data_IF_365965150390
#
_entry.id   IF_365965150390
#
_cell.length_a   1.000
_cell.length_b   1.000
_cell.length_c   1.000
_cell.angle_alpha   90.00
_cell.angle_beta   90.00
_cell.angle_gamma   90.00
#
_symmetry.space_group_name_H-M   'P 1'
#
loop_
_entity.id
_entity.type
_entity.pdbx_description
1 polymer ?
#
# COMPACT_ATOMS: atom_id res chain seq x y z
N UNK A 1 18.79 -28.53 -20.85
CA UNK A 1 20.23 -28.46 -20.90
C UNK A 1 20.80 -27.16 -21.96
N UNK A 2 22.00 -26.20 -21.67
CA UNK A 2 22.32 -25.17 -21.96
C UNK A 2 22.56 -25.28 -22.92
N UNK A 3 22.71 -24.51 -24.38
CA UNK A 3 22.81 -25.31 -26.05
C UNK A 3 24.21 -24.22 -26.22
N UNK A 4 25.63 -25.07 -26.79
CA UNK A 4 26.48 -24.19 -26.58
C UNK A 4 26.13 -23.14 -28.26
N UNK A 5 26.57 -21.82 -28.69
CA UNK A 5 26.24 -20.88 -30.22
C UNK A 5 27.90 -20.83 -30.61
N UNK A 6 28.28 -21.10 -32.13
CA UNK A 6 29.04 -21.05 -32.47
C UNK A 6 29.69 -19.68 -32.35
N UNK A 7 30.81 -19.25 -31.93
CA UNK A 7 31.57 -17.85 -32.27
C UNK A 7 32.28 -17.28 -33.30
N UNK A 8 32.20 -15.91 -34.21
CA UNK A 8 32.49 -15.40 -35.57
C UNK A 8 34.00 -16.31 -35.11
N UNK A 9 34.64 -16.25 -34.21
CA UNK A 9 36.16 -16.61 -33.77
C UNK A 9 36.34 -18.07 -34.20
N UNK A 10 35.17 -19.18 -34.47
CA UNK A 10 35.29 -20.44 -35.11
C UNK A 10 35.23 -21.42 -33.88
N UNK A 11 35.58 -20.50 -32.48
CA UNK A 11 35.09 -21.86 -31.23
C UNK A 11 33.54 -21.75 -30.85
N UNK A 12 32.85 -22.89 -29.99
CA UNK A 12 32.17 -22.74 -29.28
C UNK A 12 31.67 -22.10 -27.68
N UNK A 13 30.82 -21.13 -27.58
CA UNK A 13 30.40 -21.17 -26.23
C UNK A 13 29.19 -21.31 -25.82
N UNK A 14 28.93 -22.00 -24.47
CA UNK A 14 27.89 -22.13 -23.52
C UNK A 14 28.24 -21.47 -22.32
N UNK A 15 26.68 -21.23 -22.60
CA UNK A 15 26.65 -20.10 -20.71
C UNK A 15 25.69 -21.05 -19.90
N UNK A 16 26.07 -21.10 -18.65
CA UNK A 16 25.82 -21.50 -17.82
C UNK A 16 25.03 -20.21 -16.72
N UNK A 17 23.72 -20.11 -16.19
CA UNK A 17 23.04 -19.33 -15.30
C UNK A 17 23.95 -19.60 -14.44
N UNK A 18 23.92 -18.41 -13.04
CA UNK A 18 25.14 -18.90 -12.02
C UNK A 18 24.12 -18.01 -11.03
N UNK A 19 23.45 -16.85 -10.74
CA UNK A 19 22.49 -15.86 -10.00
C UNK A 19 22.21 -14.90 -10.90
N UNK A 20 21.32 -13.87 -10.38
CA UNK A 20 20.62 -12.73 -10.11
C UNK A 20 21.88 -11.80 -9.40
N UNK A 21 22.06 -10.88 -9.73
CA UNK A 21 22.77 -9.40 -9.17
C UNK A 21 21.71 -8.62 -8.31
N UNK A 22 22.50 -7.84 -7.44
CA UNK A 22 21.42 -6.92 -7.05
C UNK A 22 20.94 -6.08 -7.94
N UNK A 23 21.37 -5.88 -8.72
CA UNK A 23 21.17 -4.96 -10.19
C UNK A 23 19.63 -5.36 -10.88
N UNK A 24 19.21 -7.16 -10.13
CA UNK A 24 18.61 -7.65 -11.15
C UNK A 24 18.79 -8.14 -12.54
N UNK A 25 20.33 -8.04 -12.95
CA UNK A 25 20.78 -8.72 -14.15
C UNK A 25 21.49 -9.98 -13.90
N UNK A 26 21.23 -10.73 -14.59
CA UNK A 26 21.81 -12.13 -14.83
C UNK A 26 23.05 -12.04 -14.89
N UNK A 27 24.20 -12.79 -13.53
CA UNK A 27 24.87 -13.04 -13.81
C UNK A 27 25.42 -14.96 -15.01
N UNK A 28 25.88 -15.08 -15.46
CA UNK A 28 26.50 -16.23 -16.66
C UNK A 28 27.61 -16.22 -16.31
N UNK A 29 28.00 -17.97 -16.21
CA UNK A 29 29.61 -18.15 -16.28
C UNK A 29 29.64 -18.77 -17.99
N UNK A 30 30.56 -18.34 -18.99
CA UNK A 30 31.08 -18.57 -20.02
C UNK A 30 32.05 -19.66 -20.54
N UNK A 31 31.71 -20.82 -21.17
CA UNK A 31 32.51 -21.65 -21.11
C UNK A 31 32.96 -21.70 -22.65
N UNK A 32 34.25 -21.94 -23.24
CA UNK A 32 34.61 -21.71 -24.65
C UNK A 32 35.15 -23.10 -24.79
N UNK A 33 35.30 -23.68 -26.14
CA UNK A 33 35.85 -24.80 -26.26
C UNK A 33 36.27 -24.95 -28.53
N UNK A 34 36.54 -25.62 -28.39
CA UNK A 34 37.18 -25.63 -30.36
C UNK A 34 35.84 -26.62 -30.65
N UNK A 35 35.54 -27.67 -29.94
CA UNK A 35 33.88 -28.10 -29.80
C UNK A 35 32.62 -27.80 -29.36
N UNK A 36 31.42 -28.15 -30.20
CA UNK A 36 30.38 -28.30 -29.47
C UNK A 36 30.09 -28.85 -27.80
N UNK A 37 30.67 -30.05 -27.92
CA UNK A 37 30.44 -31.27 -27.25
C UNK A 37 31.67 -31.14 -25.79
N UNK A 38 32.19 -30.02 -26.35
CA UNK A 38 33.18 -30.07 -25.20
C UNK A 38 32.66 -28.84 -24.30
N UNK A 39 32.41 -27.83 -24.98
CA UNK A 39 31.79 -26.42 -24.27
C UNK A 39 30.64 -27.14 -24.16
N UNK A 40 29.55 -27.65 -24.15
CA UNK A 40 28.48 -28.20 -23.34
C UNK A 40 28.88 -29.01 -22.24
N UNK A 41 29.95 -30.56 -22.35
CA UNK A 41 30.43 -31.16 -21.69
C UNK A 41 30.80 -29.92 -20.08
N UNK A 42 32.16 -29.26 -20.60
CA UNK A 42 32.37 -27.79 -19.20
C UNK A 42 31.19 -27.37 -19.05
N UNK A 43 30.27 -26.55 -19.40
CA UNK A 43 29.01 -25.75 -19.38
C UNK A 43 28.29 -27.18 -18.50
N UNK A 44 27.62 -28.56 -18.14
CA UNK A 44 27.29 -29.40 -17.63
C UNK A 44 28.14 -29.54 -16.23
N UNK A 45 29.54 -30.31 -16.87
CA UNK A 45 30.38 -30.22 -15.33
C UNK A 45 30.09 -29.05 -14.48
N UNK A 46 30.38 -27.97 -15.24
CA UNK A 46 30.23 -26.91 -14.03
C UNK A 46 28.74 -26.95 -13.22
N UNK A 47 27.73 -26.98 -14.50
CA UNK A 47 26.50 -27.22 -13.55
C UNK A 47 26.27 -28.13 -12.57
N UNK A 48 26.89 -29.02 -12.70
CA UNK A 48 26.42 -30.08 -11.64
C UNK A 48 27.83 -29.69 -10.29
N UNK A 49 28.55 -29.01 -11.02
CA UNK A 49 29.90 -28.60 -9.50
C UNK A 49 29.51 -27.39 -8.91
N UNK A 50 28.24 -26.88 -9.56
CA UNK A 50 27.46 -25.62 -8.80
C UNK A 50 26.92 -26.46 -7.82
N UNK A 51 27.54 -26.71 -6.31
CA UNK A 51 26.80 -27.09 -5.38
C UNK A 51 25.32 -25.98 -5.85
N UNK A 52 24.25 -26.62 -5.93
CA UNK A 52 22.67 -25.83 -5.97
C UNK A 52 22.70 -25.35 -4.94
N UNK A 53 23.15 -24.13 -4.62
CA UNK A 53 22.09 -23.70 -3.28
C UNK A 53 20.95 -24.49 -3.20
N UNK A 54 20.83 -25.02 -1.92
CA UNK A 54 19.65 -25.44 -2.17
C UNK A 54 18.71 -24.76 -1.29
N UNK A 55 17.18 -24.43 -1.53
CA UNK A 55 16.47 -22.97 -0.77
C UNK A 55 16.89 -23.04 0.80
N UNK A 56 17.28 -24.78 1.11
CA UNK A 56 17.67 -24.71 2.53
C UNK A 56 18.74 -24.07 3.20
N UNK A 57 19.88 -23.67 1.86
CA UNK A 57 21.11 -23.17 2.78
C UNK A 57 21.12 -21.53 2.59
N UNK A 58 20.25 -20.75 2.09
CA UNK A 58 20.04 -19.68 2.13
C UNK A 58 19.81 -18.82 3.49
N UNK A 59 20.50 -17.98 3.64
CA UNK A 59 20.40 -16.85 4.83
C UNK A 59 18.58 -16.42 4.87
N UNK A 60 18.32 -15.30 5.92
CA UNK A 60 17.12 -15.03 5.83
C UNK A 60 17.07 -13.68 4.83
N UNK A 61 18.08 -13.20 4.84
CA UNK A 61 18.38 -11.94 3.94
C UNK A 61 18.26 -12.51 2.76
N UNK A 62 18.99 -13.55 2.00
CA UNK A 62 18.80 -14.21 0.60
C UNK A 62 17.10 -14.57 0.05
N UNK A 63 16.58 -15.40 1.53
CA UNK A 63 15.64 -16.28 0.83
C UNK A 63 14.46 -14.14 0.89
N UNK A 64 14.37 -13.58 1.89
CA UNK A 64 13.09 -12.77 1.78
C UNK A 64 13.71 -11.77 0.41
N UNK A 65 14.84 -11.59 -0.04
CA UNK A 65 15.22 -11.08 -1.28
C UNK A 65 15.04 -11.33 -2.40
N UNK A 66 15.08 -12.64 -2.19
CA UNK A 66 14.68 -13.98 -3.64
C UNK A 66 12.69 -13.60 -3.61
N UNK A 67 12.23 -14.03 -2.51
CA UNK A 67 11.05 -13.71 -2.60
C UNK A 67 10.71 -12.28 -3.19
N UNK A 68 11.35 -11.02 -2.63
CA UNK A 68 10.81 -9.68 -3.03
C UNK A 68 10.86 -9.89 -4.42
N UNK A 69 11.80 -10.19 -5.07
CA UNK A 69 13.34 -9.78 -6.62
C UNK A 69 11.96 -11.16 -7.68
N UNK A 70 11.49 -11.90 -7.40
CA UNK A 70 10.65 -13.27 -8.36
C UNK A 70 9.25 -12.52 -7.89
N UNK A 71 9.02 -11.67 -7.32
CA UNK A 71 7.58 -11.00 -7.20
C UNK A 71 7.13 -9.90 -7.37
N UNK A 72 8.54 -8.81 -7.66
CA UNK A 72 8.29 -7.57 -8.26
C UNK A 72 7.24 -7.31 -9.11
N UNK A 73 7.63 -7.74 -10.19
CA UNK A 73 6.45 -7.93 -11.35
C UNK A 73 4.96 -7.54 -10.78
N UNK A 74 4.33 -8.58 -9.59
CA UNK A 74 3.00 -8.37 -9.42
C UNK A 74 2.53 -7.62 -8.20
N UNK A 75 3.39 -7.31 -7.69
CA UNK A 75 3.64 -6.18 -6.33
C UNK A 75 3.45 -5.13 -7.13
N UNK A 76 2.48 -4.02 -5.79
CA UNK A 76 2.72 -2.76 -6.20
C UNK A 76 4.09 -2.29 -5.90
N UNK A 77 4.80 -1.12 -6.64
CA UNK A 77 6.15 -0.53 -6.04
C UNK A 77 6.14 -0.43 -4.38
N UNK A 78 4.83 0.20 -3.98
CA UNK A 78 5.02 0.79 -2.78
C UNK A 78 4.98 -0.45 -1.85
N UNK A 79 5.20 -1.66 -2.75
CA UNK A 79 4.77 -2.71 -1.31
C UNK A 79 6.30 -3.16 -1.27
N UNK A 80 6.59 -3.21 -2.90
CA UNK A 80 7.93 -3.97 -2.84
C UNK A 80 8.92 -2.69 -1.66
N UNK A 81 8.80 -1.50 -1.98
CA UNK A 81 9.20 -0.32 -1.08
C UNK A 81 8.99 -1.00 0.81
N UNK A 82 8.42 -1.35 0.52
CA UNK A 82 7.43 -1.72 1.86
C UNK A 82 8.69 -2.86 2.66
N UNK A 83 8.52 -4.01 2.15
CA UNK A 83 9.12 -5.13 2.12
C UNK A 83 11.08 -4.61 1.91
N UNK A 84 11.63 -3.86 1.35
CA UNK A 84 12.56 -3.59 1.31
C UNK A 84 13.26 -3.33 2.60
N UNK A 85 12.17 -2.25 3.01
CA UNK A 85 11.91 -1.38 4.00
C UNK A 85 11.81 -2.02 5.28
N UNK A 86 11.26 -3.80 5.30
CA UNK A 86 11.19 -4.72 6.24
C UNK A 86 12.65 -5.07 6.68
N UNK A 87 12.37 -5.80 5.60
CA UNK A 87 14.12 -6.57 5.62
C UNK A 87 14.87 -5.55 6.22
N UNK A 88 15.01 -4.60 5.44
CA UNK A 88 16.57 -3.57 6.41
C UNK A 88 16.36 -3.46 8.22
N UNK A 89 15.20 -4.04 8.46
CA UNK A 89 15.04 -3.80 9.60
C UNK A 89 14.99 -5.27 10.47
N UNK A 90 15.46 -6.58 9.52
CA UNK A 90 15.55 -7.80 10.42
C UNK A 90 16.86 -8.14 10.50
N UNK A 91 17.83 -6.99 10.75
CA UNK A 91 19.43 -7.45 10.86
C UNK A 91 20.17 -8.35 11.77
N UNK A 92 19.46 -8.28 12.59
CA UNK A 92 19.75 -9.22 13.74
C UNK A 92 19.73 -10.71 13.28
N UNK A 93 18.68 -11.65 12.21
CA UNK A 93 18.59 -12.73 11.49
C UNK A 93 19.15 -12.69 9.94
N UNK A 94 19.76 -11.38 9.42
CA UNK A 94 19.92 -11.65 8.08
C UNK A 94 20.48 -12.96 7.93
N UNK A 95 21.68 -13.34 8.72
CA UNK A 95 22.50 -14.54 8.49
C UNK A 95 22.02 -15.45 8.87
N UNK A 96 21.23 -16.03 9.50
CA UNK A 96 20.53 -17.02 10.25
C UNK A 96 19.79 -17.72 8.52
N UNK A 97 20.63 -18.87 8.49
CA UNK A 97 20.08 -20.16 7.37
C UNK A 97 18.71 -20.15 8.06
N UNK A 98 17.84 -20.48 6.58
CA UNK A 98 16.53 -20.77 6.98
C UNK A 98 16.34 -21.79 7.41
N UNK A 99 16.92 -22.89 7.11
CA UNK A 99 16.75 -24.31 7.53
C UNK A 99 16.67 -23.90 9.23
N UNK A 100 17.58 -23.45 9.93
CA UNK A 100 17.63 -23.02 11.34
C UNK A 100 16.72 -22.36 12.10
N UNK A 101 15.71 -21.59 11.45
CA UNK A 101 14.65 -21.39 11.69
C UNK A 101 13.26 -21.95 12.37
N UNK A 102 13.22 -21.72 13.92
CA UNK A 102 12.46 -22.67 14.59
C UNK A 102 11.54 -21.51 15.26
N UNK A 103 10.45 -22.17 15.96
CA UNK A 103 9.58 -21.16 16.97
C UNK A 103 10.44 -20.19 18.05
N UNK A 104 11.55 -21.47 18.72
CA UNK A 104 12.72 -20.43 19.51
C UNK A 104 12.90 -19.41 19.06
N UNK A 105 14.15 -19.35 17.69
CA UNK A 105 14.67 -18.39 17.20
C UNK A 105 13.55 -17.11 17.09
N UNK A 106 12.21 -17.46 16.12
CA UNK A 106 11.44 -16.76 16.22
C UNK A 106 10.99 -15.78 17.33
N UNK A 107 10.79 -16.51 18.51
CA UNK A 107 10.31 -16.13 19.85
C UNK A 107 11.48 -14.81 20.21
N UNK A 108 12.92 -15.22 20.36
CA UNK A 108 13.66 -14.58 20.35
C UNK A 108 14.07 -13.14 20.10
N UNK A 109 13.62 -13.63 18.27
CA UNK A 109 13.41 -12.26 17.36
C UNK A 109 12.71 -11.29 17.56
N UNK A 110 11.52 -11.70 18.13
CA UNK A 110 10.04 -10.91 18.25
C UNK A 110 10.41 -10.33 19.57
N UNK A 111 11.05 -10.58 20.28
CA UNK A 111 11.31 -9.88 21.65
C UNK A 111 12.10 -8.52 21.72
N UNK A 112 13.54 -9.11 20.70
CA UNK A 112 14.40 -7.92 21.01
C UNK A 112 13.88 -7.12 19.45
N UNK A 113 13.11 -7.00 18.89
CA UNK A 113 11.99 -6.36 18.02
C UNK A 113 11.29 -5.40 18.86
N UNK A 114 10.42 -5.88 20.04
CA UNK A 114 9.85 -5.55 21.03
C UNK A 114 11.03 -4.44 21.57
N UNK A 115 11.78 -5.17 22.42
CA UNK A 115 12.74 -4.49 23.42
C UNK A 115 13.31 -2.69 22.99
N UNK A 116 13.23 -3.36 21.54
CA UNK A 116 13.69 -2.26 20.38
C UNK A 116 12.56 -1.05 20.41
N UNK A 117 11.72 -1.22 21.22
CA UNK A 117 10.65 0.05 21.06
C UNK A 117 9.87 -0.07 20.05
N UNK A 118 10.17 -1.01 18.79
CA UNK A 118 8.74 -1.06 17.72
C UNK A 118 7.31 -1.53 17.80
N UNK A 119 6.92 -0.66 17.08
CA UNK A 119 5.41 -0.92 17.28
C UNK A 119 4.88 -2.16 16.65
N UNK A 120 3.58 -2.61 17.85
CA UNK A 120 3.54 -4.29 17.36
C UNK A 120 2.78 -4.77 15.79
N UNK A 121 2.45 -3.79 15.19
CA UNK A 121 2.34 -3.70 13.78
C UNK A 121 3.51 -3.60 12.72
N UNK A 122 4.45 -3.25 13.42
CA UNK A 122 5.83 -3.18 12.60
C UNK A 122 6.35 -4.48 12.59
N UNK A 123 6.23 -5.28 13.95
CA UNK A 123 6.65 -6.42 13.64
C UNK A 123 6.24 -7.21 13.47
N UNK A 124 4.90 -7.29 13.00
CA UNK A 124 3.86 -7.79 12.25
C UNK A 124 4.13 -8.34 10.96
N UNK A 125 4.35 -6.86 10.44
CA UNK A 125 4.69 -6.80 8.93
C UNK A 125 6.20 -7.89 8.76
N UNK A 126 7.11 -7.42 9.47
CA UNK A 126 8.36 -7.82 9.25
C UNK A 126 7.93 -9.88 9.64
N UNK A 127 7.01 -10.04 10.27
CA UNK A 127 6.92 -11.28 10.87
C UNK A 127 6.56 -12.11 9.27
N UNK A 128 5.12 -11.12 9.15
CA UNK A 128 4.37 -11.81 8.08
C UNK A 128 5.08 -11.91 6.63
N UNK A 129 6.51 -10.65 5.88
CA UNK A 129 7.11 -10.79 5.39
C UNK A 129 8.06 -12.09 5.38
N UNK A 130 8.68 -12.47 6.88
CA UNK A 130 9.64 -13.69 6.75
C UNK A 130 9.10 -15.10 6.50
N UNK A 131 7.47 -15.02 6.86
CA UNK A 131 6.62 -16.60 7.23
C UNK A 131 6.00 -17.11 5.12
N UNK A 132 6.19 -15.42 4.46
CA UNK A 132 6.00 -15.48 3.10
C UNK A 132 7.19 -15.88 2.19
N UNK A 133 8.53 -15.26 2.70
CA UNK A 133 9.83 -15.90 1.96
C UNK A 133 10.12 -17.01 2.34
N UNK A 134 10.26 -18.17 3.69
CA UNK A 134 9.81 -19.17 4.57
C UNK A 134 9.31 -20.63 3.49
N UNK A 135 8.35 -19.64 3.27
CA UNK A 135 6.44 -20.50 2.45
C UNK A 135 7.16 -20.64 1.01
N UNK A 136 7.68 -19.45 0.47
CA UNK A 136 8.17 -19.50 -1.09
C UNK A 136 9.16 -20.50 -1.44
N UNK A 137 10.18 -20.91 -0.12
CA UNK A 137 11.46 -21.38 -0.18
C UNK A 137 11.13 -23.10 0.43
N UNK A 138 9.65 -23.16 0.38
CA UNK A 138 9.13 -24.42 0.81
C UNK A 138 9.89 -24.78 2.62
N UNK A 139 10.10 -23.68 3.58
CA UNK A 139 9.93 -24.14 4.69
C UNK A 139 8.54 -24.04 5.33
N UNK A 140 8.20 -25.70 6.14
CA UNK A 140 6.92 -25.73 6.81
C UNK A 140 6.94 -24.36 7.93
N UNK A 141 5.82 -23.71 7.40
CA UNK A 141 5.87 -22.51 8.32
C UNK A 141 4.77 -22.51 9.69
N UNK A 142 3.90 -23.88 9.24
CA UNK A 142 2.78 -24.16 10.82
C UNK A 142 3.53 -24.90 11.54
N UNK A 143 4.77 -25.16 11.42
CA UNK A 143 5.18 -25.24 12.73
C UNK A 143 5.97 -24.29 13.71
N UNK A 144 5.72 -23.65 13.10
CA UNK A 144 6.28 -21.92 13.39
C UNK A 144 4.91 -21.37 14.31
N UNK A 145 5.11 -21.74 15.66
CA UNK A 145 4.36 -20.85 16.63
C UNK A 145 4.74 -20.08 17.24
N UNK A 146 4.85 -18.99 17.27
CA UNK A 146 5.04 -17.80 17.85
C UNK A 146 4.43 -16.60 18.37
N UNK A 147 3.95 -15.90 19.57
CA UNK A 147 3.17 -15.41 19.62
C UNK A 147 3.67 -14.19 19.48
N UNK A 148 2.85 -13.34 18.70
CA UNK A 148 2.83 -11.94 18.38
C UNK A 148 2.14 -10.45 19.40
N UNK A 149 2.39 -9.09 19.65
CA UNK A 149 2.21 -8.77 20.33
C UNK A 149 0.71 -8.59 19.77
N UNK A 150 0.25 -7.70 20.56
CA UNK A 150 -1.29 -7.46 19.74
C UNK A 150 -1.53 -6.11 19.08
N UNK A 151 -1.81 -5.79 18.44
CA UNK A 151 -1.84 -4.48 17.79
C UNK A 151 -3.49 -3.79 18.34
N UNK A 152 -2.87 -2.79 19.56
CA UNK A 152 -4.10 -1.85 19.97
C UNK A 152 -4.99 -1.64 18.68
N UNK A 153 -6.02 -1.84 18.08
CA UNK A 153 -6.75 -0.95 17.56
C UNK A 153 -7.38 -0.15 18.22
N UNK A 154 -6.78 0.74 17.91
CA UNK A 154 -7.92 2.55 18.15
C UNK A 154 -8.71 2.69 17.26
N UNK A 155 -9.75 2.60 18.05
CA UNK A 155 -11.01 2.90 16.70
C UNK A 155 -10.80 4.27 16.52
N UNK A 156 -10.34 4.86 15.76
CA UNK A 156 -10.28 6.28 15.16
C UNK A 156 -11.33 7.03 15.30
N UNK A 157 -12.23 7.53 15.69
CA UNK A 157 -13.38 8.14 15.66
C UNK A 157 -13.48 8.97 13.83
N UNK A 158 -15.01 9.49 14.01
CA UNK A 158 -14.73 10.21 12.78
C UNK A 158 -14.44 11.30 13.14
N UNK A 159 -14.00 12.34 11.95
CA UNK A 159 -13.36 13.40 12.49
C UNK A 159 -14.51 14.35 13.00
N UNK A 160 -14.57 15.53 13.28
CA UNK A 160 -15.54 16.28 14.05
C UNK A 160 -16.08 17.13 12.46
N UNK A 161 -17.21 17.92 12.03
CA UNK A 161 -17.76 18.63 11.20
C UNK A 161 -17.24 19.83 11.23
N UNK A 162 -16.49 20.69 12.47
CA UNK A 162 -16.10 21.52 13.26
C UNK A 162 -14.32 21.17 12.39
N UNK A 163 -14.23 20.65 12.91
CA UNK A 163 -12.50 20.16 12.46
C UNK A 163 -11.96 20.25 11.11
N UNK A 164 -13.16 19.54 10.12
CA UNK A 164 -12.88 19.43 8.80
C UNK A 164 -13.42 21.21 8.29
N UNK A 165 -14.33 21.79 8.92
CA UNK A 165 -14.21 23.31 8.28
C UNK A 165 -13.06 23.93 8.70
N UNK A 166 -12.66 24.02 10.04
CA UNK A 166 -11.81 24.65 10.07
C UNK A 166 -10.41 23.95 9.29
N UNK A 167 -10.24 23.30 9.25
CA UNK A 167 -8.91 22.37 8.15
C UNK A 167 -9.16 23.21 6.52
N UNK A 168 -10.37 23.02 6.34
CA UNK A 168 -10.72 23.68 5.12
C UNK A 168 -10.71 25.23 4.69
N UNK A 169 -11.25 26.25 6.28
CA UNK A 169 -11.04 27.34 5.63
C UNK A 169 -9.34 27.53 5.82
N UNK A 170 -8.97 27.47 6.56
CA UNK A 170 -7.47 27.75 6.82
C UNK A 170 -6.42 27.22 5.58
N UNK A 171 -6.71 26.18 5.15
CA UNK A 171 -6.24 25.50 4.03
C UNK A 171 -5.58 26.72 2.47
N UNK A 172 -4.53 26.75 2.51
CA UNK A 172 -4.06 27.36 0.85
C UNK A 172 -5.11 26.54 -0.40
N UNK A 173 -5.40 27.46 -1.31
CA UNK A 173 -6.44 26.59 -2.45
C UNK A 173 -6.03 25.50 -3.09
N UNK A 174 -4.67 24.87 -2.95
CA UNK A 174 -4.54 23.64 -3.65
C UNK A 174 -4.94 22.32 -2.22
N UNK A 175 -4.92 23.02 -1.42
CA UNK A 175 -4.74 21.56 0.08
C UNK A 175 -6.65 21.78 0.23
N UNK A 176 -7.27 23.29 0.02
CA UNK A 176 -8.70 23.30 -0.15
C UNK A 176 -9.32 22.05 -1.25
N UNK A 177 -9.02 22.18 -2.00
CA UNK A 177 -9.36 20.87 -3.33
C UNK A 177 -8.92 19.45 -2.64
N UNK A 178 -7.74 19.31 -2.00
CA UNK A 178 -7.39 18.12 -1.58
C UNK A 178 -8.11 18.03 -0.57
N UNK A 179 -8.78 18.62 0.42
CA UNK A 179 -9.75 18.08 1.64
C UNK A 179 -11.25 17.89 1.02
N UNK A 180 -11.51 19.21 0.01
CA UNK A 180 -12.71 19.06 -0.73
C UNK A 180 -12.92 17.39 -0.94
N UNK A 181 -12.05 17.36 -2.42
CA UNK A 181 -12.22 15.89 -2.35
C UNK A 181 -12.04 14.62 -1.61
N UNK A 182 -11.21 15.12 -0.83
CA UNK A 182 -10.88 13.53 0.34
C UNK A 182 -12.56 12.98 1.42
N UNK A 183 -12.81 14.40 2.06
CA UNK A 183 -14.33 14.72 2.45
C UNK A 183 -15.37 14.71 2.36
N UNK A 184 -15.46 14.79 0.95
CA UNK A 184 -16.92 14.95 0.00
C UNK A 184 -17.09 13.68 -0.81
N UNK A 185 -16.05 13.09 -1.15
CA UNK A 185 -15.81 12.53 -2.28
C UNK A 185 -14.61 11.10 -2.33
N UNK A 186 -14.21 10.88 -0.54
CA UNK A 186 -13.21 9.76 -0.39
C UNK A 186 -12.31 9.56 -1.27
N UNK A 187 -11.71 10.48 -1.81
CA UNK A 187 -10.27 10.23 -2.56
C UNK A 187 -9.39 9.85 -1.96
N UNK A 188 -8.47 9.28 -2.22
CA UNK A 188 -7.18 8.68 -1.67
C UNK A 188 -5.80 9.76 -2.05
N UNK A 189 -4.91 9.78 -0.62
CA UNK A 189 -4.04 10.48 -1.20
C UNK A 189 -3.30 10.59 -2.83
N UNK A 190 -3.01 9.34 -3.24
CA UNK A 190 -2.80 9.05 -4.56
C UNK A 190 -3.02 9.54 -5.59
N UNK A 191 -4.54 8.64 -5.39
CA UNK A 191 -5.62 9.63 -6.44
C UNK A 191 -6.26 10.85 -6.30
N UNK A 192 -5.77 11.63 -5.57
CA UNK A 192 -5.56 12.70 -5.48
C UNK A 192 -4.69 13.75 -6.48
N UNK A 193 -3.52 13.05 -5.97
CA UNK A 193 -2.17 13.61 -6.87
C UNK A 193 -1.93 13.21 -8.23
N UNK A 194 -3.28 12.21 -8.21
CA UNK A 194 -2.78 11.68 -10.15
C UNK A 194 -3.97 12.58 -10.93
N UNK A 195 -4.58 13.31 -9.96
CA UNK A 195 -5.78 13.85 -11.01
C UNK A 195 -5.76 14.65 -11.90
N UNK A 196 -5.71 14.57 -13.38
CA UNK A 196 -5.85 15.50 -14.31
C UNK A 196 -6.60 16.95 -14.71
N UNK A 197 -7.06 17.50 -15.69
CA UNK A 197 -7.79 18.37 -16.07
C UNK A 197 -8.79 17.73 -17.22
N UNK A 198 -8.22 16.57 -18.29
CA UNK A 198 -8.88 15.50 -19.18
C UNK A 198 -9.53 14.90 -18.19
N UNK A 199 -9.62 14.46 -16.92
CA UNK A 199 -10.94 13.47 -15.79
C UNK A 199 -11.49 14.40 -15.37
N UNK A 200 -11.95 15.28 -16.13
CA UNK A 200 -13.07 16.56 -15.55
C UNK A 200 -13.90 16.63 -16.90
N UNK A 201 -15.38 16.52 -16.62
CA UNK A 201 -16.18 16.89 -18.04
C UNK A 201 -17.46 16.84 -16.88
N UNK A 202 -17.56 18.41 -17.45
CA UNK A 202 -18.78 19.71 -16.83
C UNK A 202 -18.30 18.76 -15.15
N UNK A 203 -19.48 18.23 -14.59
CA UNK A 203 -19.31 17.45 -13.08
C UNK A 203 -18.64 16.20 -12.74
N UNK A 204 -18.62 15.59 -14.00
CA UNK A 204 -18.45 14.12 -13.88
C UNK A 204 -16.43 14.30 -13.48
N UNK A 205 -15.96 13.77 -12.38
CA UNK A 205 -14.58 13.29 -12.45
C UNK A 205 -14.16 11.91 -12.40
N UNK A 206 -13.68 11.57 -13.12
CA UNK A 206 -13.19 10.13 -13.40
C UNK A 206 -12.07 9.70 -12.48
N UNK A 207 -12.03 8.88 -11.59
CA UNK A 207 -10.75 8.63 -10.87
C UNK A 207 -10.58 7.41 -11.36
N UNK A 208 -9.37 7.20 -12.01
CA UNK A 208 -9.02 6.17 -12.42
C UNK A 208 -7.75 5.53 -12.26
N UNK A 209 -6.62 6.37 -11.64
CA UNK A 209 -5.39 6.50 -11.59
C UNK A 209 -4.96 6.49 -10.06
N UNK A 210 -3.70 6.30 -9.84
CA UNK A 210 -2.49 6.74 -8.59
C UNK A 210 -1.47 7.04 -8.88
N UNK A 211 -1.15 7.53 -7.90
CA UNK A 211 0.59 7.92 -7.86
C UNK A 211 1.03 7.55 -6.44
N UNK A 212 2.41 6.29 -6.57
CA UNK A 212 2.40 5.68 -5.75
C UNK A 212 4.23 6.33 -5.83
N UNK A 213 4.98 5.80 -4.56
CA UNK A 213 6.06 5.82 -5.27
C UNK A 213 6.98 4.80 -5.10
N UNK A 214 8.00 4.78 -6.10
CA UNK A 214 9.26 3.68 -6.56
C UNK A 214 9.82 3.51 -5.54
N UNK A 215 11.35 2.42 -5.65
CA UNK A 215 12.11 2.28 -4.99
C UNK A 215 13.49 3.28 -5.11
N UNK A 216 13.05 4.19 -6.25
CA UNK A 216 14.06 4.96 -6.60
C UNK A 216 13.79 6.60 -5.64
N UNK A 217 12.52 6.51 -5.29
CA UNK A 217 12.23 7.77 -4.81
C UNK A 217 11.29 8.67 -6.24
N UNK A 218 11.37 7.76 -7.19
CA UNK A 218 10.19 8.40 -8.11
C UNK A 218 9.10 8.29 -7.67
N UNK A 219 8.07 9.50 -8.52
CA UNK A 219 6.78 9.16 -8.45
C UNK A 219 6.60 8.47 -9.61
N UNK A 220 5.38 7.22 -9.43
CA UNK A 220 5.15 6.43 -10.70
C UNK A 220 3.41 6.59 -10.84
N UNK A 221 3.19 7.36 -11.85
CA UNK A 221 1.63 7.48 -12.21
C UNK A 221 1.39 6.06 -12.66
N UNK A 222 0.09 5.41 -11.91
CA UNK A 222 -0.34 3.64 -12.01
C UNK A 222 -1.76 4.27 -12.52
N UNK A 223 -1.66 3.84 -14.13
CA UNK A 223 -2.62 3.97 -14.76
C UNK A 223 -3.84 3.10 -14.29
N UNK A 224 -3.51 2.18 -13.76
CA UNK A 224 -4.73 1.21 -13.21
C UNK A 224 -5.04 1.30 -11.26
N UNK A 225 -6.36 1.83 -11.22
CA UNK A 225 -6.27 1.95 -9.58
C UNK A 225 -5.98 0.73 -8.89
N UNK A 226 -6.06 0.64 -7.43
CA UNK A 226 -5.49 -0.40 -6.46
C UNK A 226 -6.49 -1.67 -6.40
N UNK A 227 -7.53 -1.34 -6.99
CA UNK A 227 -8.83 -2.19 -6.74
C UNK A 227 -9.46 -2.00 -8.02
N UNK A 228 -10.32 -2.90 -8.84
CA UNK A 228 -11.90 -2.22 -10.01
C UNK A 228 -12.29 -1.52 -8.95
N UNK A 229 -13.23 -1.97 -7.94
CA UNK A 229 -14.27 -0.65 -7.18
C UNK A 229 -13.26 0.79 -6.89
N UNK A 230 -12.02 0.62 -7.38
CA UNK A 230 -11.14 2.25 -7.22
C UNK A 230 -11.68 2.87 -8.65
N UNK A 231 -11.87 2.62 -9.34
CA UNK A 231 -11.61 2.98 -10.97
C UNK A 231 -13.52 3.16 -11.22
N UNK A 232 -13.53 4.87 -10.72
CA UNK A 232 -14.88 5.34 -10.66
C UNK A 232 -15.07 6.53 -11.16
N UNK A 233 -16.74 7.02 -11.13
CA UNK A 233 -16.87 8.50 -11.61
C UNK A 233 -17.60 9.17 -10.72
N UNK A 234 -17.11 9.82 -10.16
CA UNK A 234 -18.02 10.68 -8.66
C UNK A 234 -18.24 12.14 -9.49
N UNK A 235 -19.55 12.94 -8.94
CA UNK A 235 -19.98 13.61 -9.83
C UNK A 235 -20.01 15.14 -8.52
N UNK A 236 -19.63 15.85 -8.96
CA UNK A 236 -19.08 17.32 -8.34
C UNK A 236 -20.16 18.26 -8.00
N UNK A 237 -20.22 19.07 -7.32
CA UNK A 237 -21.11 20.55 -7.45
C UNK A 237 -20.54 21.20 -8.61
N UNK A 238 -21.13 22.09 -8.96
CA UNK A 238 -20.89 23.59 -9.79
C UNK A 238 -20.02 24.09 -9.05
N UNK A 239 -20.20 24.05 -7.63
CA UNK A 239 -19.19 25.12 -6.73
C UNK A 239 -17.74 24.82 -6.90
N UNK A 240 -17.84 23.49 -6.62
CA UNK A 240 -17.02 22.41 -6.73
C UNK A 240 -16.06 22.30 -8.00
N UNK A 241 -16.45 22.33 -8.89
CA UNK A 241 -15.70 22.88 -10.61
C UNK A 241 -15.29 23.94 -10.24
N UNK A 242 -16.02 24.99 -9.90
CA UNK A 242 -15.22 26.23 -10.13
C UNK A 242 -14.17 26.12 -9.21
N UNK A 243 -14.12 25.45 -7.86
CA UNK A 243 -12.98 25.96 -7.05
C UNK A 243 -11.90 24.73 -7.40
N UNK A 244 -12.07 23.96 -8.36
CA UNK A 244 -10.67 23.13 -9.11
C UNK A 244 -10.34 23.91 -10.40
N UNK A 245 -11.81 25.05 -11.05
CA UNK A 245 -10.64 25.63 -12.12
C UNK A 245 -11.06 24.99 -13.48
N UNK A 246 -9.91 25.26 -14.70
CA UNK A 246 -9.74 25.22 -15.70
C UNK A 246 -8.02 24.96 -15.88
N UNK A 247 -7.45 24.11 -16.56
CA UNK A 247 -6.05 23.67 -17.07
C UNK A 247 -5.80 23.38 -18.46
N UNK A 248 -4.90 22.89 -18.96
CA UNK A 248 -4.63 22.19 -19.82
C UNK A 248 -4.60 20.67 -19.52
N UNK A 249 -5.81 19.88 -20.66
CA UNK A 249 -5.62 17.99 -20.34
C UNK A 249 -4.96 17.44 -19.55
N UNK A 250 -3.66 17.62 -19.89
CA UNK A 250 -2.71 16.72 -19.67
C UNK A 250 -1.78 16.85 -17.84
N UNK A 251 -2.19 18.50 -17.80
CA UNK A 251 -1.76 18.98 -16.78
C UNK A 251 -2.71 18.87 -15.37
N UNK A 252 -1.95 18.65 -14.34
CA UNK A 252 -2.43 17.51 -12.78
C UNK A 252 -3.16 18.93 -12.13
N UNK A 253 -4.27 18.51 -11.54
CA UNK A 253 -5.26 19.43 -10.64
C UNK A 253 -4.62 19.74 -10.28
N UNK A 254 -3.87 18.92 -9.17
CA UNK A 254 -3.33 19.52 -7.92
C UNK A 254 -1.82 19.86 -8.42
N UNK A 255 -1.00 19.18 -8.86
CA UNK A 255 0.34 19.22 -8.91
C UNK A 255 1.14 19.08 -7.98
N UNK A 256 1.00 18.17 -6.97
CA UNK A 256 2.10 17.87 -6.17
C UNK A 256 2.32 16.23 -5.59
N UNK A 257 3.00 16.05 -5.32
CA UNK A 257 3.24 14.85 -4.53
C UNK A 257 2.81 14.00 -4.19
N UNK A 258 1.86 13.12 -3.60
CA UNK A 258 1.45 12.27 -2.38
C UNK A 258 2.16 12.77 -1.20
N UNK A 259 3.33 13.02 -0.75
CA UNK A 259 4.14 13.11 0.06
C UNK A 259 3.92 14.88 0.43
N UNK A 260 4.12 15.64 -1.05
CA UNK A 260 3.73 16.83 -0.46
C UNK A 260 2.58 17.35 -0.17
N UNK A 261 1.48 16.56 -0.33
CA UNK A 261 0.07 16.61 0.01
C UNK A 261 0.12 16.26 1.22
N UNK A 262 0.51 14.96 1.83
CA UNK A 262 0.48 14.55 3.21
C UNK A 262 1.25 15.87 4.48
N UNK A 263 2.54 16.34 3.87
CA UNK A 263 3.09 17.52 4.95
C UNK A 263 2.49 18.21 4.44
N UNK A 264 1.89 18.81 3.55
CA UNK A 264 0.82 20.28 3.94
C UNK A 264 -0.12 20.41 4.54
N UNK A 265 -0.93 18.92 4.45
CA UNK A 265 -1.91 18.91 5.58
C UNK A 265 -1.16 18.65 6.81
N UNK A 266 -0.49 17.82 6.99
CA UNK A 266 0.13 17.42 8.71
C UNK A 266 0.55 18.93 9.01
N UNK A 267 1.47 19.88 8.30
CA UNK A 267 1.50 21.04 8.50
C UNK A 267 0.27 21.56 9.09
N UNK A 268 -0.84 21.69 8.17
CA UNK A 268 -2.21 22.37 8.41
C UNK A 268 -2.58 22.44 9.72
N UNK A 269 -2.52 20.74 10.28
CA UNK A 269 -3.71 20.31 11.03
C UNK A 269 -2.89 20.53 12.57
N UNK A 270 -1.27 20.58 12.37
CA UNK A 270 -0.97 20.82 13.76
C UNK A 270 -0.70 22.48 13.97
N UNK A 271 -0.69 23.36 12.59
CA UNK A 271 -1.02 24.78 12.96
C UNK A 271 -2.37 24.97 13.96
N UNK A 272 -3.25 24.52 13.47
CA UNK A 272 -4.98 24.44 14.10
C UNK A 272 -5.14 23.76 15.50
N UNK A 273 -3.88 22.91 15.95
CA UNK A 273 -3.42 22.02 16.94
C UNK A 273 -5.02 20.49 16.92
N UNK A 274 -5.07 20.04 15.41
CA UNK A 274 -6.27 19.14 14.85
C UNK A 274 -4.63 17.91 15.09
N UNK A 275 -4.15 17.81 15.90
CA UNK A 275 -2.88 16.52 15.51
C UNK A 275 -3.66 15.16 15.67
N UNK A 276 -5.23 15.00 16.05
CA UNK A 276 -5.89 13.85 16.03
C UNK A 276 -5.99 13.58 14.40
N UNK A 277 -6.16 14.29 13.70
CA UNK A 277 -7.16 14.25 12.62
C UNK A 277 -5.94 14.20 11.36
N UNK A 278 -6.00 13.29 10.78
CA UNK A 278 -5.47 12.41 9.58
C UNK A 278 -5.85 12.52 8.56
N UNK A 279 -4.72 12.63 7.47
CA UNK A 279 -5.66 13.07 5.79
C UNK A 279 -6.88 12.05 5.44
N UNK A 280 -6.08 10.72 5.88
CA UNK A 280 -7.34 9.60 5.64
C UNK A 280 -8.09 9.39 6.38
N UNK A 281 -8.62 10.30 7.62
CA UNK A 281 -9.52 10.32 8.03
C UNK A 281 -11.15 10.81 7.87
N UNK A 282 -10.44 11.84 6.72
CA UNK A 282 -11.64 12.33 6.08
C UNK A 282 -12.52 11.46 5.33
N UNK A 283 -11.43 10.50 4.58
CA UNK A 283 -12.51 9.12 3.76
C UNK A 283 -13.47 8.30 5.09
N UNK A 284 -13.12 8.36 6.22
CA UNK A 284 -13.86 7.62 7.51
C UNK A 284 -15.29 9.29 7.57
N UNK A 285 -14.66 10.46 7.74
CA UNK A 285 -15.61 11.08 7.67
C UNK A 285 -16.92 11.38 6.20
N UNK A 286 -16.36 10.97 5.57
CA UNK A 286 -17.18 11.03 3.93
C UNK A 286 -17.90 9.84 4.49
N UNK A 287 -17.65 9.22 4.80
CA UNK A 287 -18.37 7.27 4.99
C UNK A 287 -19.66 7.74 6.12
N UNK A 288 -18.95 8.32 7.38
CA UNK A 288 -19.58 8.75 8.53
C UNK A 288 -21.11 9.97 7.92
N UNK A 289 -20.37 10.81 7.38
CA UNK A 289 -21.24 11.91 6.90
C UNK A 289 -22.28 11.58 6.02
N UNK A 290 -22.40 10.91 5.02
CA UNK A 290 -23.00 10.03 3.83
C UNK A 290 -24.03 9.38 4.95
N UNK A 291 -23.46 8.20 5.56
CA UNK A 291 -24.60 7.38 6.39
C UNK A 291 -25.62 8.33 7.32
N UNK A 292 -24.77 9.40 8.27
CA UNK A 292 -25.91 10.23 8.17
C UNK A 292 -27.00 11.17 7.83
N UNK A 293 -26.15 11.17 6.82
CA UNK A 293 -27.59 12.05 5.39
C UNK A 293 -28.31 10.75 4.94
N UNK A 294 -28.46 9.70 5.50
CA UNK A 294 -29.32 8.82 4.72
C UNK A 294 -28.91 7.96 3.58
N UNK A 295 -27.82 8.21 3.06
CA UNK A 295 -27.70 8.03 2.05
C UNK A 295 -27.26 6.48 1.53
N UNK A 296 -28.01 5.64 1.05
CA UNK A 296 -27.67 4.37 1.27
C UNK A 296 -26.30 3.62 1.14
N UNK A 297 -25.74 2.61 1.56
CA UNK A 297 -24.48 2.12 1.75
C UNK A 297 -24.08 1.64 0.47
N UNK A 298 -24.88 1.21 -0.63
CA UNK A 298 -24.04 1.27 -1.79
C UNK A 298 -23.50 2.37 -2.63
N UNK A 299 -24.33 3.30 -2.47
CA UNK A 299 -23.78 4.35 -3.11
C UNK A 299 -23.10 5.17 -2.46
N UNK A 300 -22.58 4.93 -1.32
CA UNK A 300 -21.63 5.67 -0.66
C UNK A 300 -20.51 4.43 -0.85
N UNK A 301 -20.28 3.43 -1.12
CA UNK A 301 -19.40 2.39 -1.51
C UNK A 301 -19.18 2.84 -2.42
N UNK A 302 -19.91 2.78 -3.94
CA UNK A 302 -19.78 3.03 -4.84
C UNK A 302 -18.85 4.37 -4.99
N UNK A 303 -19.10 5.81 -4.74
CA UNK A 303 -18.71 7.04 -4.46
C UNK A 303 -17.37 6.89 -4.19
N UNK A 304 -17.07 5.97 -2.79
CA UNK A 304 -15.99 5.90 -2.02
C UNK A 304 -14.73 5.39 -2.20
N UNK A 305 -15.14 4.30 -3.57
CA UNK A 305 -14.20 3.36 -4.07
C UNK A 305 -13.97 2.11 -3.36
N UNK A 306 -15.01 1.56 -2.62
CA UNK A 306 -15.42 0.61 -1.87
C UNK A 306 -16.22 -0.72 -2.60
N UNK A 307 -15.83 -2.00 -2.32
CA UNK A 307 -16.32 -3.09 -2.52
C UNK A 307 -17.77 -2.94 -1.73
N UNK A 308 -18.91 -3.30 -2.56
CA UNK A 308 -20.31 -3.01 -1.80
C UNK A 308 -19.92 -4.51 -0.73
N UNK A 309 -20.89 -4.29 0.42
CA UNK A 309 -20.73 -5.13 1.48
C UNK A 309 -19.39 -5.35 2.04
N UNK A 310 -18.29 -4.03 1.70
CA UNK A 310 -17.23 -4.31 2.57
C UNK A 310 -16.81 -4.36 3.97
N UNK A 311 -16.26 -5.18 4.72
CA UNK A 311 -16.54 -5.61 6.07
C UNK A 311 -15.17 -4.37 6.53
N UNK A 312 -14.40 -3.81 5.35
CA UNK A 312 -13.20 -2.98 5.99
C UNK A 312 -14.22 -1.28 5.86
N UNK A 313 -15.43 -1.06 5.08
CA UNK A 313 -16.38 -0.24 4.97
C UNK A 313 -17.06 0.01 6.48
N UNK A 314 -17.36 -0.96 7.16
CA UNK A 314 -18.55 -1.23 8.20
C UNK A 314 -17.00 -1.06 9.16
N UNK A 315 -16.04 -2.03 9.15
CA UNK A 315 -15.40 -1.78 10.57
C UNK A 315 -14.37 -0.82 10.59
N UNK A 316 -14.20 0.43 9.52
CA UNK A 316 -13.31 1.54 9.50
C UNK A 316 -13.50 2.48 9.54
N UNK A 317 -14.67 2.69 8.34
CA UNK A 317 -15.15 3.55 8.04
C UNK A 317 -16.46 4.27 8.27
N UNK A 318 -17.37 3.30 8.38
CA UNK A 318 -18.88 3.98 9.08
C UNK A 318 -18.54 4.53 10.77
N UNK A 319 -18.95 5.03 10.86
CA UNK A 319 -18.37 5.52 12.50
C UNK A 319 -19.27 6.90 12.80
N UNK A 320 -20.10 6.77 13.82
CA UNK A 320 -20.64 8.08 13.94
C UNK A 320 -20.12 9.17 14.66
N UNK A 321 -20.62 10.15 14.33
CA UNK A 321 -19.74 11.41 14.06
C UNK A 321 -20.72 11.93 15.18
N UNK A 322 -19.80 11.94 17.05
CA UNK A 322 -20.56 12.14 18.08
C UNK A 322 -21.30 13.46 17.82
N UNK A 323 -20.86 14.81 17.22
CA UNK A 323 -21.96 16.29 17.26
C UNK A 323 -23.46 15.48 16.46
N UNK A 324 -23.38 14.65 15.45
CA UNK A 324 -24.72 14.25 14.47
C UNK A 324 -25.74 13.41 15.60
N UNK A 325 -24.51 12.45 16.08
CA UNK A 325 -25.35 10.95 16.69
C UNK A 325 -26.31 11.93 18.02
N UNK A 326 -25.90 13.00 18.98
CA UNK A 326 -27.26 13.95 19.61
C UNK A 326 -28.20 14.16 19.23
N UNK A 327 -27.91 14.79 18.00
CA UNK A 327 -28.85 15.29 16.76
C UNK A 327 -29.70 14.47 16.28
N UNK A 328 -29.57 13.16 16.16
CA UNK A 328 -30.40 12.11 15.33
C UNK A 328 -31.26 11.74 16.79
N UNK A 329 -30.59 10.86 17.61
CA UNK A 329 -31.44 11.15 18.56
C UNK A 329 -32.64 11.56 19.43
N UNK A 330 -32.08 13.38 19.05
CA UNK A 330 -32.84 14.12 19.97
C UNK A 330 -34.43 14.39 18.98
N UNK A 331 -34.17 14.22 17.13
CA UNK A 331 -35.13 14.28 16.59
C UNK A 331 -36.07 12.70 16.44
N UNK A 332 -35.32 11.89 16.60
CA UNK A 332 -36.43 10.66 16.97
C UNK A 332 -37.23 10.31 17.92
N UNK A 333 -36.68 10.77 19.16
CA UNK A 333 -36.97 11.35 20.49
C UNK A 333 -38.50 12.48 20.28
N UNK A 334 -38.49 13.55 19.23
CA UNK A 334 -39.31 14.19 18.96
C UNK A 334 -40.05 13.33 18.28
N UNK A 335 -39.69 12.76 17.37
CA UNK A 335 -40.49 11.98 16.73
C UNK A 335 -41.22 10.82 17.55
N UNK A 336 -40.77 10.31 17.99
CA UNK A 336 -41.56 9.60 18.67
C UNK A 336 -42.68 9.60 19.87
N UNK A 337 -42.08 10.86 20.46
CA UNK A 337 -43.04 11.62 21.32
C UNK A 337 -44.44 11.70 20.96
N UNK A 338 -44.29 12.46 19.61
CA UNK A 338 -45.53 12.53 18.45
C UNK A 338 -46.27 11.67 18.42
N UNK A 339 -45.28 10.73 18.07
CA UNK A 339 -46.14 8.97 17.78
C UNK A 339 -47.02 8.51 18.96
N UNK A 340 -46.07 8.94 20.30
CA UNK A 340 -46.94 7.85 21.22
C UNK A 340 -47.34 8.84 21.91
N UNK A 341 -47.97 10.01 21.78
CA UNK A 341 -48.57 11.07 22.43
C UNK A 341 -48.17 11.47 24.12
N UNK A 342 -46.74 11.55 24.42
CA UNK A 342 -46.16 11.93 25.17
C UNK A 342 -45.88 13.45 25.23
N UNK A 343 -46.15 14.01 26.20
CA UNK A 343 -46.23 15.59 26.44
C UNK A 343 -46.52 16.40 26.19
N UNK A 344 -48.17 15.74 25.51
CA UNK A 344 -50.12 16.47 25.03
C UNK A 344 -50.44 16.65 26.77
#
# INVERSE_FOLDING_TARGET
MAKAKRLPSGTWRCRVYVRTDESGKQIYKSFTASTKAEAELKAAQFAMSVDKITPEDLTVKEAVQAYIDDNERDLSPSTVEGYLKDLRGMKSIHYVKIKAINSGTLKLWVNELQDSGLKPKTIRNRYSLLKKALKYNHIDVNQLDVKLPKVETFRTASPEMTDVARLYEAANPKMKICIMLAARHSLRRGEIAALKYKDLDGCKLHVHSDIVHTRNGEWFHKPTPKTPDSDRVIILSPEEVRLIGKGFPEQYIIGLAPSSIGTNFYNLRNRLGLQHVRLHDMRVFFASASAAAGIPETYVAKQGGWKEGSKAMHDHYMKAIPSMEEKFYEKYNEDMDKFFNIGG
#
